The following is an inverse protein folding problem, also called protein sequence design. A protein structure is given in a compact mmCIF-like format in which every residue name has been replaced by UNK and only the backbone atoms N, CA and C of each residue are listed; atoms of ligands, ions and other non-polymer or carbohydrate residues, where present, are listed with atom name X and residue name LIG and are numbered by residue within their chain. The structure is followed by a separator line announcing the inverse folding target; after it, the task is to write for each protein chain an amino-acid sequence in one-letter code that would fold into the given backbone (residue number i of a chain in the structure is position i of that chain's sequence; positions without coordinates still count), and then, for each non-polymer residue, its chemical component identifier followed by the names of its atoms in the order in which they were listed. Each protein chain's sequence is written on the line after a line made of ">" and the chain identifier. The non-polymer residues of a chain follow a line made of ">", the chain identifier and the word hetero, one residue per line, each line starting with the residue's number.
data_IF_879596759638
#
_entry.id   IF_879596759638
#
_cell.length_a   1.000
_cell.length_b   1.000
_cell.length_c   1.000
_cell.angle_alpha   90.00
_cell.angle_beta   90.00
_cell.angle_gamma   90.00
#
_symmetry.space_group_name_H-M   'P 1'
#
loop_
_entity.id
_entity.type
_entity.pdbx_description
1 polymer ?
#
# COMPACT_ATOMS: atom_id res chain seq x y z
N UNK A 1 31.92 41.99 -14.93
CA UNK A 1 31.35 40.72 -14.67
C UNK A 1 31.30 39.85 -13.64
N UNK A 2 30.12 39.03 -13.49
CA UNK A 2 29.61 38.36 -12.32
C UNK A 2 29.48 36.64 -12.56
N UNK A 3 30.20 35.90 -11.56
CA UNK A 3 30.27 34.43 -11.44
C UNK A 3 29.23 34.08 -10.71
N UNK A 4 28.19 33.30 -10.98
CA UNK A 4 27.37 33.19 -9.97
C UNK A 4 26.06 32.27 -10.20
N UNK A 5 25.34 31.33 -9.56
CA UNK A 5 24.39 30.53 -10.45
C UNK A 5 23.05 32.02 -9.95
N UNK A 6 22.70 32.46 -11.78
CA UNK A 6 22.01 33.19 -11.81
C UNK A 6 21.05 31.99 -13.00
N UNK A 7 20.16 32.36 -13.04
CA UNK A 7 19.17 31.64 -13.64
C UNK A 7 18.84 33.19 -14.94
N UNK A 8 18.97 32.15 -16.40
CA UNK A 8 19.26 32.93 -17.74
C UNK A 8 17.16 33.36 -17.69
N UNK A 9 16.68 34.51 -17.82
CA UNK A 9 15.59 34.65 -18.38
C UNK A 9 15.37 35.74 -19.24
N UNK A 10 14.17 35.62 -19.94
CA UNK A 10 13.95 36.82 -20.94
C UNK A 10 14.08 38.27 -20.29
N UNK A 11 13.68 38.54 -19.27
CA UNK A 11 13.63 39.93 -18.55
C UNK A 11 14.89 40.55 -18.50
N UNK A 12 16.03 39.63 -17.99
CA UNK A 12 16.95 40.07 -17.63
C UNK A 12 18.25 39.77 -18.58
N UNK A 13 17.91 39.18 -19.81
CA UNK A 13 18.58 39.16 -21.03
C UNK A 13 18.54 40.90 -21.96
N UNK A 14 17.49 41.33 -21.78
CA UNK A 14 17.53 42.16 -21.81
C UNK A 14 18.21 43.69 -21.56
N UNK A 15 18.37 43.81 -20.44
CA UNK A 15 19.39 44.37 -19.68
C UNK A 15 20.73 44.19 -19.41
N UNK A 16 21.00 42.38 -19.28
CA UNK A 16 22.34 42.20 -19.43
C UNK A 16 23.04 41.27 -20.77
N UNK A 17 24.18 41.13 -20.82
CA UNK A 17 24.23 40.00 -22.02
C UNK A 17 24.66 39.02 -20.71
N UNK A 18 24.18 37.59 -21.24
CA UNK A 18 24.79 36.42 -20.86
C UNK A 18 25.29 35.70 -21.83
N UNK A 19 26.41 34.52 -21.07
CA UNK A 19 27.46 33.94 -21.81
C UNK A 19 26.63 32.07 -22.51
N UNK A 20 27.04 31.40 -23.25
CA UNK A 20 26.04 30.30 -23.22
C UNK A 20 26.11 29.51 -22.27
N UNK A 21 25.20 28.52 -21.90
CA UNK A 21 24.34 28.21 -20.65
C UNK A 21 25.53 26.84 -20.57
N UNK A 22 26.13 26.96 -18.98
CA UNK A 22 27.10 25.87 -18.99
C UNK A 22 26.69 24.20 -18.31
N UNK A 23 25.30 24.59 -17.82
CA UNK A 23 24.15 23.74 -16.84
C UNK A 23 23.25 23.81 -17.39
N UNK A 24 22.17 22.51 -17.30
CA UNK A 24 20.77 22.59 -17.75
C UNK A 24 19.75 22.13 -16.40
N UNK A 25 18.81 23.13 -15.96
CA UNK A 25 18.36 22.69 -14.21
C UNK A 25 16.97 22.78 -15.00
N UNK A 26 16.21 22.39 -14.31
CA UNK A 26 14.52 22.27 -14.09
C UNK A 26 14.16 22.88 -12.81
N UNK A 27 12.57 22.79 -12.74
CA UNK A 27 12.02 23.49 -11.64
C UNK A 27 11.47 22.01 -10.38
N UNK A 28 12.10 21.40 -10.01
CA UNK A 28 11.22 20.55 -8.82
C UNK A 28 11.05 20.62 -8.02
N UNK A 29 10.62 19.58 -7.40
CA UNK A 29 9.34 19.48 -5.97
C UNK A 29 9.90 19.32 -4.76
N UNK A 30 10.32 19.69 -3.79
CA UNK A 30 11.05 18.58 -2.68
C UNK A 30 9.99 18.51 -1.67
N UNK A 31 9.47 17.75 -1.05
CA UNK A 31 8.68 17.51 -0.29
C UNK A 31 8.83 16.45 0.81
N UNK A 32 8.24 16.26 1.80
CA UNK A 32 8.30 15.61 2.96
C UNK A 32 7.45 13.99 2.73
N UNK A 33 8.47 12.97 2.33
CA UNK A 33 7.60 11.74 2.43
C UNK A 33 6.82 11.41 3.71
N UNK A 34 5.59 11.18 3.86
CA UNK A 34 4.41 11.06 4.97
C UNK A 34 4.94 9.93 5.46
N UNK A 35 5.85 9.65 6.99
CA UNK A 35 6.10 8.25 7.40
C UNK A 35 5.66 7.81 8.20
N UNK A 36 4.01 7.75 7.92
CA UNK A 36 2.83 7.10 8.94
C UNK A 36 1.83 6.55 7.93
N UNK A 37 2.25 5.15 7.94
CA UNK A 37 0.78 4.39 7.36
C UNK A 37 -0.13 4.32 8.11
N UNK A 38 -1.14 4.48 8.24
CA UNK A 38 -2.22 4.99 9.26
C UNK A 38 -3.17 3.35 9.56
N UNK A 39 -2.62 2.74 10.53
CA UNK A 39 -2.82 1.47 10.71
C UNK A 39 -4.30 1.17 10.58
N UNK A 40 -4.27 0.06 9.01
CA UNK A 40 -5.55 -0.39 8.26
C UNK A 40 -5.61 -1.62 9.74
N UNK A 41 -6.96 -1.60 9.60
CA UNK A 41 -7.39 -2.68 11.10
C UNK A 41 -7.32 -4.04 9.94
N UNK A 42 -7.70 -4.07 8.93
CA UNK A 42 -8.14 -5.04 7.98
C UNK A 42 -6.57 -5.01 7.32
N UNK A 43 -5.17 -4.45 7.34
CA UNK A 43 -4.27 -4.89 6.56
C UNK A 43 -3.54 -6.38 6.82
N UNK A 44 -3.90 -7.17 7.72
CA UNK A 44 -3.82 -8.75 8.03
C UNK A 44 -4.41 -9.25 6.66
N UNK A 45 -4.99 -8.76 5.92
CA UNK A 45 -5.81 -9.49 4.68
C UNK A 45 -5.58 -8.76 3.37
N UNK A 46 -4.67 -7.76 3.38
CA UNK A 46 -4.37 -6.78 2.40
C UNK A 46 -3.13 -8.33 1.57
N UNK A 47 -2.30 -9.11 1.82
CA UNK A 47 -1.48 -9.89 1.40
C UNK A 47 -2.22 -10.81 0.33
N UNK A 48 -3.90 -11.19 0.22
CA UNK A 48 -4.01 -11.64 -0.82
C UNK A 48 -5.53 -10.67 -0.99
N UNK A 49 -6.12 -11.13 -2.72
CA UNK A 49 -6.88 -10.37 -3.46
C UNK A 49 -8.23 -10.53 -2.72
N UNK A 50 -9.01 -9.73 -2.50
CA UNK A 50 -10.40 -10.19 -1.82
C UNK A 50 -11.77 -11.10 -2.60
N UNK A 51 -11.21 -10.99 -3.78
CA UNK A 51 -11.52 -12.47 -4.95
C UNK A 51 -11.19 -13.95 -4.62
N UNK A 52 -9.78 -14.12 -4.28
CA UNK A 52 -9.21 -14.95 -4.03
C UNK A 52 -10.13 -15.34 -2.11
N UNK A 53 -10.20 -14.44 -1.65
CA UNK A 53 -11.03 -15.08 -0.18
C UNK A 53 -12.44 -14.98 -0.15
N UNK A 54 -13.09 -14.72 -1.61
CA UNK A 54 -14.28 -15.11 -1.17
C UNK A 54 -14.42 -16.65 -2.44
N UNK A 55 -13.46 -17.11 -3.22
CA UNK A 55 -13.21 -18.15 -3.75
C UNK A 55 -12.69 -19.15 -2.90
N UNK A 56 -12.14 -18.85 -1.21
CA UNK A 56 -11.73 -20.27 -0.33
C UNK A 56 -13.30 -20.17 0.45
N UNK A 57 -14.31 -18.86 1.14
CA UNK A 57 -15.05 -18.96 1.17
C UNK A 57 -16.61 -20.12 0.77
N UNK A 58 -16.54 -19.57 -0.56
CA UNK A 58 -17.20 -20.28 -1.53
C UNK A 58 -16.91 -21.91 -1.39
N UNK A 59 -15.36 -22.37 -1.60
CA UNK A 59 -14.88 -23.72 -1.81
C UNK A 59 -15.04 -24.11 0.00
N UNK A 60 -15.31 -23.80 0.87
CA UNK A 60 -15.59 -23.79 2.08
C UNK A 60 -16.63 -24.91 2.52
N UNK A 61 -17.68 -23.62 1.50
CA UNK A 61 -19.47 -24.19 1.92
C UNK A 61 -19.10 -25.30 1.16
N UNK A 62 -18.57 -25.87 -0.20
CA UNK A 62 -18.73 -26.19 -1.26
C UNK A 62 -18.22 -28.07 -0.42
N UNK A 63 -17.44 -27.85 0.16
CA UNK A 63 -16.29 -28.84 0.81
C UNK A 63 -17.46 -29.23 1.62
N UNK A 64 -18.03 -28.78 2.69
CA UNK A 64 -18.82 -28.71 3.74
C UNK A 64 -19.54 -29.67 3.52
N UNK A 65 -20.56 -28.87 2.05
CA UNK A 65 -21.81 -29.65 2.17
C UNK A 65 -21.32 -30.81 1.02
N UNK A 66 -20.56 -31.36 0.45
CA UNK A 66 -19.84 -32.39 -0.17
C UNK A 66 -19.52 -33.53 0.56
N UNK A 67 -19.00 -32.98 1.91
CA UNK A 67 -18.61 -34.14 3.21
C UNK A 67 -20.48 -34.78 3.24
N UNK A 68 -20.92 -33.54 4.32
CA UNK A 68 -22.09 -34.17 4.86
C UNK A 68 -23.23 -34.70 3.41
N UNK A 69 -22.95 -34.19 2.64
CA UNK A 69 -23.61 -35.48 1.49
C UNK A 69 -22.98 -37.11 1.28
N UNK A 70 -22.08 -36.79 1.38
CA UNK A 70 -20.39 -38.20 1.05
C UNK A 70 -21.01 -38.81 2.77
N UNK A 71 -21.04 -38.66 4.05
CA UNK A 71 -21.02 -39.21 5.18
C UNK A 71 -22.53 -39.78 5.17
N UNK A 72 -23.78 -39.07 4.46
CA UNK A 72 -25.05 -39.86 4.47
C UNK A 72 -25.77 -40.61 3.90
N UNK A 73 -24.27 -40.77 2.30
CA UNK A 73 -24.83 -41.71 1.82
C UNK A 73 -23.82 -43.03 1.75
N UNK A 74 -22.91 -42.99 2.68
CA UNK A 74 -21.77 -43.67 3.09
C UNK A 74 -22.33 -44.75 4.28
N UNK A 75 -22.99 -45.71 3.97
CA UNK A 75 -23.23 -46.98 5.04
C UNK A 75 -22.09 -47.26 6.21
N UNK A 76 -20.69 -46.91 5.68
CA UNK A 76 -19.94 -46.87 6.38
C UNK A 76 -19.28 -46.21 7.82
N UNK A 77 -19.85 -44.86 7.48
CA UNK A 77 -20.14 -43.84 8.63
C UNK A 77 -20.64 -44.00 9.64
N UNK A 78 -21.95 -44.72 9.19
CA UNK A 78 -22.81 -44.79 10.49
C UNK A 78 -22.23 -46.26 11.38
N UNK A 79 -22.06 -45.50 12.59
CA UNK A 79 -21.72 -46.30 13.96
C UNK A 79 -22.70 -46.63 14.89
N UNK A 80 -22.40 -48.34 15.77
CA UNK A 80 -23.13 -48.45 16.78
C UNK A 80 -22.51 -47.71 17.84
N UNK A 81 -23.34 -46.88 18.94
CA UNK A 81 -22.61 -45.93 19.97
C UNK A 81 -22.42 -47.33 21.22
N UNK A 82 -22.71 -48.57 20.95
CA UNK A 82 -22.49 -49.34 21.93
C UNK A 82 -22.85 -50.72 21.18
N UNK A 83 -21.59 -51.03 20.91
CA UNK A 83 -20.81 -52.32 20.13
C UNK A 83 -21.22 -53.67 21.17
N UNK A 84 -21.10 -53.95 22.68
CA UNK A 84 -21.72 -54.32 23.21
C UNK A 84 -23.26 -55.09 23.09
N UNK A 85 -23.93 -54.17 22.95
CA UNK A 85 -25.70 -54.58 22.69
C UNK A 85 -25.72 -55.10 21.47
N UNK A 86 -26.13 -56.35 20.96
CA UNK A 86 -26.33 -56.82 19.35
C UNK A 86 -27.84 -56.13 19.50
N UNK A 87 -28.46 -55.81 20.50
CA UNK A 87 -29.73 -55.46 19.50
C UNK A 87 -30.20 -53.71 19.43
N UNK A 88 -29.61 -53.02 19.74
CA UNK A 88 -29.85 -51.73 19.35
C UNK A 88 -29.19 -51.14 17.67
N UNK A 89 -30.70 -50.94 16.93
CA UNK A 89 -30.31 -50.89 15.20
C UNK A 89 -30.18 -49.34 15.01
N UNK A 90 -29.67 -48.58 16.98
CA UNK A 90 -29.65 -46.86 16.57
C UNK A 90 -28.20 -46.83 15.75
N UNK A 91 -28.15 -46.41 14.67
CA UNK A 91 -27.11 -46.06 14.31
C UNK A 91 -26.56 -44.71 14.01
N UNK A 92 -25.55 -44.40 14.98
CA UNK A 92 -24.80 -42.67 14.66
C UNK A 92 -24.32 -42.87 13.54
N UNK A 93 -24.26 -40.94 12.90
CA UNK A 93 -23.41 -41.02 12.22
C UNK A 93 -23.03 -39.44 12.66
N UNK A 94 -21.33 -39.25 13.36
CA UNK A 94 -20.79 -38.62 13.82
C UNK A 94 -20.84 -36.95 12.87
N UNK A 95 -20.92 -37.21 11.69
CA UNK A 95 -21.10 -35.86 10.19
C UNK A 95 -22.56 -35.83 10.23
N UNK A 96 -22.95 -34.60 11.06
CA UNK A 96 -23.85 -33.71 10.97
C UNK A 96 -23.22 -32.01 10.29
N UNK A 97 -24.60 -31.52 9.71
CA UNK A 97 -24.43 -30.55 9.11
C UNK A 97 -23.11 -29.47 9.78
N UNK A 98 -23.14 -28.80 10.95
CA UNK A 98 -22.30 -28.72 12.06
C UNK A 98 -21.20 -29.05 12.28
N UNK A 99 -21.12 -30.31 12.31
CA UNK A 99 -19.97 -30.74 12.44
C UNK A 99 -19.25 -31.34 11.20
N UNK A 100 -19.69 -31.09 10.34
CA UNK A 100 -18.74 -31.19 8.80
C UNK A 100 -18.67 -29.85 8.39
N UNK A 101 -18.81 -28.96 8.85
CA UNK A 101 -18.59 -27.10 8.79
C UNK A 101 -16.92 -27.23 10.18
N UNK A 102 -17.21 -28.25 11.35
CA UNK A 102 -16.34 -28.03 12.28
C UNK A 102 -15.75 -28.45 11.64
N UNK A 103 -15.35 -30.19 10.98
CA UNK A 103 -13.93 -30.68 10.13
C UNK A 103 -13.50 -29.81 9.53
N UNK A 104 -14.06 -28.84 8.63
CA UNK A 104 -13.40 -28.21 7.48
C UNK A 104 -12.50 -27.00 8.26
N UNK A 105 -13.60 -26.46 9.07
CA UNK A 105 -12.83 -25.15 9.82
C UNK A 105 -11.37 -25.73 10.57
N UNK A 106 -11.47 -27.10 11.69
CA UNK A 106 -10.10 -27.61 11.73
C UNK A 106 -9.28 -27.77 11.26
N UNK A 107 -9.69 -28.50 9.83
CA UNK A 107 -8.52 -28.89 8.78
C UNK A 107 -8.12 -27.66 8.62
N UNK A 108 -8.76 -26.54 8.14
CA UNK A 108 -8.65 -25.38 7.63
C UNK A 108 -7.49 -24.74 8.90
N UNK A 109 -7.97 -24.58 10.12
CA UNK A 109 -7.00 -23.91 10.78
C UNK A 109 -5.85 -24.69 11.38
N UNK A 110 -5.22 -26.01 10.40
CA UNK A 110 -4.02 -26.84 10.73
C UNK A 110 -4.73 -27.46 11.99
N UNK A 111 -5.58 -27.45 12.78
CA UNK A 111 -6.27 -28.22 13.90
C UNK A 111 -6.77 -29.08 13.85
N UNK A 112 -6.57 -30.32 14.21
CA UNK A 112 -7.27 -31.41 14.14
C UNK A 112 -8.32 -31.21 14.63
N UNK A 113 -9.71 -31.70 13.89
CA UNK A 113 -10.99 -32.10 14.46
C UNK A 113 -11.15 -33.52 15.27
N UNK A 114 -11.55 -33.45 16.33
CA UNK A 114 -12.06 -35.04 17.20
C UNK A 114 -12.47 -35.70 16.53
N UNK A 115 -13.28 -35.11 15.32
CA UNK A 115 -13.82 -35.81 14.36
C UNK A 115 -13.01 -36.27 13.44
N UNK A 116 -12.72 -38.12 13.27
CA UNK A 116 -12.31 -38.59 11.91
C UNK A 116 -13.21 -39.47 10.73
N UNK A 117 -12.99 -38.92 9.08
CA UNK A 117 -13.66 -39.69 8.80
C UNK A 117 -13.38 -41.15 8.29
N UNK A 118 -14.11 -42.33 8.70
CA UNK A 118 -13.56 -43.45 8.54
C UNK A 118 -13.81 -44.40 7.08
N UNK A 119 -14.84 -43.60 6.09
CA UNK A 119 -15.17 -43.98 5.16
C UNK A 119 -13.74 -43.62 3.93
N UNK A 120 -13.71 -44.66 3.09
CA UNK A 120 -12.48 -44.16 2.27
C UNK A 120 -12.18 -43.29 1.20
N UNK A 121 -14.36 -42.70 0.62
CA UNK A 121 -14.59 -41.75 0.30
C UNK A 121 -14.57 -40.47 0.84
N UNK A 122 -14.77 -40.23 2.11
CA UNK A 122 -14.94 -38.82 2.95
C UNK A 122 -13.37 -38.72 3.61
N UNK A 123 -12.24 -39.23 3.19
CA UNK A 123 -11.12 -39.91 3.45
C UNK A 123 -10.42 -39.14 2.28
N UNK A 124 -10.92 -39.12 1.01
CA UNK A 124 -10.50 -38.60 0.05
C UNK A 124 -10.98 -37.42 -0.14
N UNK A 125 -11.93 -36.80 0.01
CA UNK A 125 -12.48 -35.48 -0.05
C UNK A 125 -11.73 -34.57 1.13
N UNK A 126 -11.36 -35.03 2.41
CA UNK A 126 -10.58 -34.57 3.24
C UNK A 126 -8.76 -34.80 3.12
N UNK A 127 -8.46 -35.35 2.55
CA UNK A 127 -7.14 -35.54 1.48
C UNK A 127 -6.88 -34.13 0.64
N UNK A 128 -8.07 -34.15 -0.34
CA UNK A 128 -7.99 -32.93 -1.27
C UNK A 128 -8.21 -31.57 -0.48
N UNK A 129 -9.18 -31.14 0.23
CA UNK A 129 -9.18 -30.71 0.69
C UNK A 129 -8.10 -29.97 2.06
N UNK A 130 -7.46 -30.81 2.54
CA UNK A 130 -6.17 -30.23 3.31
C UNK A 130 -5.36 -30.13 2.36
N UNK A 131 -4.64 -30.49 0.71
CA UNK A 131 -3.89 -30.07 0.07
C UNK A 131 -4.23 -29.05 -0.20
N UNK A 132 -5.83 -28.73 -0.66
CA UNK A 132 -5.73 -27.37 -1.09
C UNK A 132 -5.75 -26.27 0.53
N UNK A 133 -5.94 -26.68 1.45
CA UNK A 133 -5.49 -25.92 2.63
C UNK A 133 -4.01 -25.18 2.93
N UNK A 134 -3.33 -26.33 2.45
CA UNK A 134 -1.84 -26.33 2.43
C UNK A 134 -1.48 -25.38 1.49
N UNK A 135 -1.91 -25.50 0.10
CA UNK A 135 -1.56 -24.40 -0.58
C UNK A 135 -1.63 -22.97 -0.62
N UNK A 136 -3.24 -22.84 -0.11
CA UNK A 136 -3.17 -21.55 0.25
C UNK A 136 -2.77 -20.61 1.14
N UNK A 137 -2.57 -21.49 2.80
CA UNK A 137 -1.76 -21.63 3.61
C UNK A 137 -0.47 -21.05 3.27
N UNK A 138 0.37 -21.37 2.19
CA UNK A 138 1.79 -21.30 2.06
C UNK A 138 1.69 -20.29 1.07
N UNK A 139 1.21 -19.93 0.25
CA UNK A 139 0.75 -18.87 -0.01
C UNK A 139 0.90 -17.32 0.25
N UNK A 140 -0.06 -17.55 1.26
CA UNK A 140 -0.53 -16.45 1.91
C UNK A 140 0.25 -16.01 3.21
N UNK A 141 1.34 -16.93 3.94
CA UNK A 141 2.46 -16.63 4.50
C UNK A 141 3.65 -15.94 3.69
N UNK A 142 3.69 -16.65 2.49
CA UNK A 142 4.89 -16.10 1.37
C UNK A 142 4.19 -14.77 0.99
N UNK A 143 3.42 -14.21 0.80
CA UNK A 143 3.06 -12.86 0.37
C UNK A 143 2.79 -12.05 1.38
N UNK A 144 2.42 -12.69 2.75
CA UNK A 144 2.35 -11.96 4.02
C UNK A 144 4.07 -11.79 4.08
N UNK A 145 4.99 -12.66 4.42
CA UNK A 145 6.36 -12.18 3.95
C UNK A 145 7.10 -11.27 3.26
N UNK A 146 6.70 -11.01 2.16
CA UNK A 146 6.91 -10.20 1.08
C UNK A 146 6.64 -8.63 1.60
N UNK A 147 5.19 -8.56 2.22
CA UNK A 147 4.58 -7.69 2.11
C UNK A 147 5.06 -6.87 3.72
N UNK A 148 5.59 -7.27 4.47
CA UNK A 148 6.64 -7.15 5.77
C UNK A 148 7.51 -6.65 5.67
N UNK A 149 8.59 -7.07 4.26
CA UNK A 149 9.38 -6.75 3.92
C UNK A 149 9.75 -5.68 3.30
N UNK A 150 8.85 -5.22 2.03
CA UNK A 150 8.29 -4.42 1.48
C UNK A 150 7.16 -3.12 1.69
N UNK A 151 8.69 -1.86 2.30
CA UNK A 151 7.96 -0.86 2.55
C UNK A 151 7.80 -0.10 1.10
N UNK A 152 6.61 0.01 0.92
CA UNK A 152 6.50 0.99 -0.54
C UNK A 152 5.83 2.16 0.03
N UNK A 153 7.32 3.09 -0.25
CA UNK A 153 6.67 4.14 -0.41
C UNK A 153 5.68 4.83 -0.92
N UNK A 154 3.93 4.86 -0.79
CA UNK A 154 3.63 5.65 -1.77
C UNK A 154 4.11 6.97 -1.02
N UNK A 155 4.31 7.25 -2.24
CA UNK A 155 4.16 8.72 -2.83
C UNK A 155 3.28 9.74 -3.17
N UNK A 156 2.22 10.61 -2.48
CA UNK A 156 1.12 11.13 -2.45
C UNK A 156 0.87 12.25 -3.87
N UNK A 157 2.33 12.51 -4.08
CA UNK A 157 3.00 13.38 -5.12
C UNK A 157 3.35 12.54 -6.03
N UNK A 158 3.26 12.43 -7.29
CA UNK A 158 4.07 12.23 -8.39
C UNK A 158 4.41 13.49 -9.61
N UNK A 159 3.40 14.19 -9.82
CA UNK A 159 3.67 15.29 -10.72
C UNK A 159 2.88 16.42 -10.07
N UNK A 160 3.22 17.79 -10.74
CA UNK A 160 2.96 19.19 -10.51
C UNK A 160 1.49 19.10 -10.32
N UNK A 161 0.90 18.33 -11.38
CA UNK A 161 -0.41 18.44 -11.55
C UNK A 161 -1.45 17.69 -10.47
N UNK A 162 -0.79 16.85 -9.66
CA UNK A 162 -1.64 15.96 -8.57
C UNK A 162 -1.35 17.12 -7.45
N UNK A 163 -0.29 17.94 -6.92
CA UNK A 163 0.10 19.00 -6.43
C UNK A 163 -0.84 19.91 -6.44
N UNK A 164 -1.56 20.87 -8.01
CA UNK A 164 -2.23 21.93 -8.36
C UNK A 164 -3.40 21.43 -7.63
N UNK A 165 -4.12 20.20 -7.78
CA UNK A 165 -5.47 19.45 -7.95
C UNK A 165 -5.88 19.21 -6.17
N UNK A 166 -4.63 18.71 -5.29
CA UNK A 166 -5.06 18.88 -4.13
C UNK A 166 -4.85 20.02 -3.42
N UNK A 167 -5.48 20.18 -1.71
CA UNK A 167 -5.26 21.52 -1.20
C UNK A 167 -4.81 21.27 -0.02
N UNK A 168 -4.45 20.00 0.68
CA UNK A 168 -4.00 19.67 1.43
C UNK A 168 -2.72 20.17 1.95
N UNK A 169 -1.68 19.73 1.16
CA UNK A 169 -0.58 20.31 1.45
C UNK A 169 0.34 21.19 0.43
N UNK A 170 0.29 22.08 1.48
CA UNK A 170 0.66 23.64 1.26
C UNK A 170 1.97 23.90 -0.01
N UNK A 171 2.29 24.27 -1.22
CA UNK A 171 3.02 24.85 -1.52
C UNK A 171 3.45 26.07 -2.35
N UNK A 172 4.88 26.59 -2.35
CA UNK A 172 5.16 27.86 -2.43
C UNK A 172 7.05 27.60 -3.20
N UNK A 173 7.51 29.09 -3.04
CA UNK A 173 8.13 29.11 -4.20
C UNK A 173 9.21 30.44 -3.43
N UNK A 174 10.69 30.60 -3.43
CA UNK A 174 11.77 31.52 -3.39
C UNK A 174 10.97 32.89 -3.55
N UNK A 175 10.56 33.89 -2.52
CA UNK A 175 10.50 35.13 -2.79
C UNK A 175 11.36 35.66 -3.68
N UNK A 176 10.34 36.57 -4.41
CA UNK A 176 11.55 36.97 -5.87
C UNK A 176 12.65 36.68 -6.62
N UNK A 177 12.14 34.74 -6.79
CA UNK A 177 12.83 34.32 -7.67
C UNK A 177 12.45 34.24 -8.78
N UNK A 178 13.53 33.30 -9.74
CA UNK A 178 12.89 32.99 -11.22
C UNK A 178 12.49 32.22 -11.37
N UNK A 179 11.98 31.08 -10.24
CA UNK A 179 10.74 30.12 -9.89
C UNK A 179 9.26 30.56 -9.69
N UNK A 180 9.37 31.65 -8.54
CA UNK A 180 8.57 32.91 -8.60
C UNK A 180 7.85 33.17 -9.70
N UNK A 181 8.47 34.47 -10.53
CA UNK A 181 8.47 35.01 -11.98
C UNK A 181 7.90 33.71 -13.02
N UNK A 182 8.17 32.96 -13.37
CA UNK A 182 7.98 31.56 -13.99
C UNK A 182 6.38 31.30 -14.03
N UNK A 183 6.40 31.02 -12.61
CA UNK A 183 4.54 30.94 -12.24
C UNK A 183 3.45 31.86 -12.38
N UNK A 184 4.11 33.06 -12.14
CA UNK A 184 3.09 34.43 -12.09
C UNK A 184 3.16 34.14 -13.95
N UNK A 185 4.05 34.56 -14.84
CA UNK A 185 3.83 34.87 -16.16
C UNK A 185 4.28 33.28 -17.06
N UNK A 186 3.61 32.29 -16.45
CA UNK A 186 3.16 31.02 -17.39
C UNK A 186 1.76 31.31 -17.86
N UNK A 187 1.83 30.60 -18.94
CA UNK A 187 0.68 30.27 -19.86
C UNK A 187 -0.21 29.34 -20.11
N UNK A 188 0.38 28.24 -19.07
CA UNK A 188 0.10 26.73 -18.77
C UNK A 188 -1.02 26.77 -17.78
N UNK A 189 -2.24 26.29 -18.03
CA UNK A 189 -3.57 26.31 -17.61
C UNK A 189 -2.48 25.65 -15.88
N UNK A 190 -2.57 24.54 -15.51
CA UNK A 190 -1.63 24.23 -14.35
C UNK A 190 -1.21 25.03 -13.23
N UNK A 191 0.12 25.63 -13.79
CA UNK A 191 0.83 26.52 -13.53
C UNK A 191 0.09 27.60 -13.24
N UNK A 192 -0.78 28.38 -13.69
CA UNK A 192 -1.69 29.60 -13.40
C UNK A 192 -2.62 29.10 -12.44
N UNK A 193 -3.40 27.83 -12.09
CA UNK A 193 -3.38 27.90 -10.95
C UNK A 193 -2.66 27.62 -9.61
N UNK A 194 -1.81 26.85 -10.03
CA UNK A 194 -0.82 26.76 -8.88
C UNK A 194 -0.60 28.11 -8.11
N UNK A 195 -0.44 29.39 -9.27
CA UNK A 195 0.18 30.76 -9.13
C UNK A 195 -0.72 31.70 -8.19
N UNK A 196 -2.09 31.23 -8.66
CA UNK A 196 -3.51 31.83 -8.24
C UNK A 196 -3.52 31.03 -6.30
N UNK A 197 -3.03 29.98 -6.34
CA UNK A 197 -3.31 29.24 -4.78
C UNK A 197 -2.23 29.54 -4.18
N UNK A 198 -0.68 29.93 -4.75
CA UNK A 198 0.18 30.31 -3.79
C UNK A 198 -0.35 32.34 -3.57
N UNK A 199 -0.52 32.90 -4.38
CA UNK A 199 -1.16 34.60 -4.39
C UNK A 199 -2.51 34.26 -2.98
N UNK A 200 -2.89 33.54 -3.33
CA UNK A 200 -4.40 33.28 -2.47
C UNK A 200 -4.56 33.48 -0.95
N UNK A 201 -3.59 32.56 -0.61
CA UNK A 201 -2.90 31.83 0.92
C UNK A 201 -1.98 33.27 1.26
N UNK A 202 -3.06 33.22 2.89
CA UNK A 202 -2.65 34.24 3.87
C UNK A 202 -2.96 32.97 5.08
N UNK A 203 -1.32 32.86 6.23
CA UNK A 203 -0.15 33.50 5.68
C UNK A 203 0.04 32.85 3.97
N UNK A 204 1.69 33.78 3.55
CA UNK A 204 2.38 33.50 2.13
C UNK A 204 2.74 32.51 2.43
N UNK A 205 2.51 31.31 1.16
CA UNK A 205 3.93 30.27 1.54
C UNK A 205 5.18 30.66 0.83
N UNK A 206 5.29 32.19 0.42
CA UNK A 206 6.37 32.24 -0.12
C UNK A 206 7.85 32.00 0.95
N UNK A 207 8.73 32.25 1.06
CA UNK A 207 9.76 31.42 1.59
C UNK A 207 10.69 32.56 1.29
N UNK A 208 11.26 33.66 2.11
CA UNK A 208 12.58 34.58 2.16
C UNK A 208 13.82 33.54 1.73
N UNK A 209 14.15 33.02 2.43
CA UNK A 209 15.75 32.01 2.30
C UNK A 209 14.87 30.63 1.69
N UNK A 210 16.68 29.76 1.33
CA UNK A 210 15.72 28.80 1.08
C UNK A 210 15.69 27.86 1.87
N UNK A 211 16.88 28.33 3.36
CA UNK A 211 16.84 27.13 4.65
C UNK A 211 15.45 26.86 5.39
N UNK A 212 14.63 28.49 5.18
CA UNK A 212 13.31 28.31 6.13
C UNK A 212 12.64 27.66 5.03
N UNK A 213 12.16 27.43 4.11
CA UNK A 213 11.96 26.45 3.11
C UNK A 213 12.30 25.26 3.02
N UNK A 214 13.36 24.64 3.19
CA UNK A 214 13.76 23.47 4.02
C UNK A 214 13.47 23.00 4.97
N UNK A 215 13.40 24.07 6.04
CA UNK A 215 13.14 23.02 7.54
C UNK A 215 11.18 23.63 7.12
N UNK A 216 10.60 24.09 6.67
CA UNK A 216 9.18 23.93 6.34
C UNK A 216 8.83 22.54 5.91
N UNK A 217 9.56 22.83 5.14
CA UNK A 217 9.28 21.13 4.29
C UNK A 217 9.78 19.77 5.34
N UNK A 218 10.84 20.06 6.26
CA UNK A 218 11.04 18.98 7.43
C UNK A 218 9.82 18.95 8.46
N UNK A 219 9.10 20.35 8.51
CA UNK A 219 8.00 19.99 9.48
C UNK A 219 6.83 19.12 8.84
N UNK A 220 6.67 19.34 7.44
CA UNK A 220 5.55 18.43 6.89
C UNK A 220 4.30 19.44 6.36
N UNK A 221 3.46 19.03 5.11
CA UNK A 221 2.34 19.31 5.23
C UNK A 221 2.86 20.81 3.87
N UNK A 222 4.39 20.99 3.95
CA UNK A 222 4.63 22.11 2.68
C UNK A 222 5.57 21.13 1.70
N UNK A 223 5.06 21.65 0.74
CA UNK A 223 6.26 21.42 -0.49
C UNK A 223 7.08 22.66 -0.95
N UNK A 224 8.27 22.50 -1.19
CA UNK A 224 8.91 23.37 -2.02
C UNK A 224 9.36 23.88 -3.03
N UNK A 225 9.15 24.68 -3.95
CA UNK A 225 9.47 24.67 -5.47
C UNK A 225 10.73 25.17 -5.76
N UNK A 226 11.84 24.25 -5.62
CA UNK A 226 13.42 25.09 -6.22
C UNK A 226 14.01 24.47 -7.36
N UNK A 227 15.34 25.04 -7.79
CA UNK A 227 15.63 24.09 -8.77
C UNK A 227 16.43 23.23 -8.17
N UNK A 228 16.39 21.98 -9.68
CA UNK A 228 16.50 20.69 -9.47
C UNK A 228 17.79 20.38 -8.75
N UNK A 229 19.17 21.19 -9.33
CA UNK A 229 20.35 20.86 -8.78
C UNK A 229 20.57 21.07 -7.08
N UNK A 230 20.12 21.87 -6.97
CA UNK A 230 19.91 22.56 -5.66
C UNK A 230 18.76 21.54 -4.44
N UNK A 231 18.12 20.89 -5.29
CA UNK A 231 17.42 20.04 -4.38
C UNK A 231 18.03 18.12 -4.28
N UNK A 232 18.97 18.21 -5.79
CA UNK A 232 19.34 16.87 -5.28
C UNK A 232 20.75 17.19 -4.77
N UNK A 233 21.42 17.79 -4.30
CA UNK A 233 22.17 18.78 -3.43
C UNK A 233 21.44 19.11 -2.29
N UNK A 234 20.56 19.04 -1.62
CA UNK A 234 19.88 19.06 -0.20
C UNK A 234 19.17 17.44 -0.27
N UNK A 235 18.82 16.68 -0.52
CA UNK A 235 18.99 15.52 -0.79
C UNK A 235 19.70 14.19 -0.60
N UNK A 236 21.12 14.80 -1.04
CA UNK A 236 22.08 14.30 -1.06
C UNK A 236 23.13 14.41 0.12
N UNK A 237 22.37 15.78 0.91
CA UNK A 237 22.91 15.72 2.60
C UNK A 237 22.31 16.10 3.56
N UNK A 238 20.66 15.82 3.50
CA UNK A 238 20.07 15.62 4.20
C UNK A 238 19.24 14.01 4.20
N UNK A 239 19.76 12.56 3.15
CA UNK A 239 19.39 11.65 3.06
C UNK A 239 20.99 11.16 3.54
N UNK A 240 22.12 11.58 3.30
CA UNK A 240 23.61 11.23 3.96
C UNK A 240 23.28 10.79 5.39
N UNK A 241 22.51 11.99 5.89
CA UNK A 241 22.80 12.84 7.13
C UNK A 241 21.76 11.17 7.75
N UNK A 242 20.93 10.55 7.69
CA UNK A 242 19.99 9.70 7.78
C UNK A 242 20.38 8.47 7.64
N UNK A 243 21.39 8.48 6.99
CA UNK A 243 22.44 6.59 7.07
C UNK A 243 23.48 6.49 7.41
N UNK A 244 24.18 7.68 7.94
CA UNK A 244 25.45 7.51 9.06
C UNK A 244 25.08 7.11 10.62
N UNK A 245 23.56 7.08 11.01
CA UNK A 245 23.62 6.81 12.22
C UNK A 245 22.09 5.53 12.45
N UNK A 246 22.53 4.27 11.08
CA UNK A 246 21.68 3.09 11.48
C UNK A 246 23.05 2.03 11.55
#
# INVERSE_FOLDING_TARGET
>A
MAMGAMTINFARETVIDFTKPFMNLGISILFKIPSGKPTRLFSFMNPLALEIWLYVLAAYILVSLTLFVMARFSPYEWNNPHPCETENDIMENQFSISNSFWFITGTFLRQGSGLNPKAASTRIVGGIWWFFTLIIISSYTANLAAFLTVERMITPIENAEDLARQKEIEYGTLSGGSTMTFFRDSKIEVYREMWKFMESRNPSVFVDNYDTGINSVKNGGYAFLMESTMLDYVVQVIFFFIDILA
#
